data_IF_587036833031
#
_entry.id   IF_587036833031
#
_cell.length_a   1.000
_cell.length_b   1.000
_cell.length_c   1.000
_cell.angle_alpha   90.00
_cell.angle_beta   90.00
_cell.angle_gamma   90.00
#
_symmetry.space_group_name_H-M   'P 1'
#
loop_
_entity.id
_entity.type
_entity.pdbx_description
1 polymer ?
#
# COMPACT_ATOMS: atom_id res chain seq x y z
N UNK A 1 44.00 -37.61 21.91
CA UNK A 1 42.93 -36.74 20.99
C UNK A 1 43.75 -35.14 21.18
N UNK A 2 44.29 -34.65 19.89
CA UNK A 2 45.12 -33.38 19.56
C UNK A 2 45.01 -31.91 20.56
N UNK A 3 44.54 -31.40 21.39
CA UNK A 3 44.45 -30.08 21.91
C UNK A 3 44.59 -29.24 20.96
N UNK A 4 45.33 -29.11 20.38
CA UNK A 4 45.22 -27.87 19.10
C UNK A 4 44.11 -28.24 18.08
N UNK A 5 43.87 -29.62 17.95
CA UNK A 5 42.98 -30.24 16.59
C UNK A 5 41.50 -30.09 17.41
N UNK A 6 40.99 -30.04 18.35
CA UNK A 6 40.29 -29.60 19.55
C UNK A 6 39.61 -28.17 19.30
N UNK A 7 40.90 -26.98 19.27
CA UNK A 7 40.81 -25.77 19.33
C UNK A 7 40.33 -25.29 17.90
N UNK A 8 40.44 -25.88 16.95
CA UNK A 8 41.04 -25.42 15.67
C UNK A 8 39.17 -25.95 15.14
N UNK A 9 38.76 -26.69 15.79
CA UNK A 9 37.55 -27.90 15.46
C UNK A 9 36.21 -26.57 16.19
N UNK A 10 36.68 -26.01 17.65
CA UNK A 10 35.14 -25.59 18.10
C UNK A 10 35.81 -23.88 17.81
N UNK A 11 36.68 -23.75 17.21
CA UNK A 11 36.84 -22.09 16.40
C UNK A 11 35.87 -22.38 15.17
N UNK A 12 36.59 -23.05 14.27
CA UNK A 12 35.41 -23.41 13.07
C UNK A 12 33.92 -23.53 13.00
N UNK A 13 33.60 -24.57 14.52
CA UNK A 13 32.18 -24.15 14.71
C UNK A 13 31.41 -22.88 14.87
N UNK A 14 32.49 -22.46 15.88
CA UNK A 14 32.06 -20.72 16.34
C UNK A 14 31.58 -20.06 15.28
N UNK A 15 32.54 -20.20 14.21
CA UNK A 15 33.02 -19.41 13.18
C UNK A 15 31.72 -19.53 12.15
N UNK A 16 31.33 -20.89 12.01
CA UNK A 16 29.79 -21.53 11.38
C UNK A 16 28.84 -20.72 12.02
N UNK A 17 28.73 -20.92 13.19
CA UNK A 17 27.77 -20.81 14.29
C UNK A 17 27.22 -19.00 14.33
N UNK A 18 28.27 -18.39 14.27
CA UNK A 18 28.25 -17.11 14.14
C UNK A 18 28.31 -16.30 12.84
N UNK A 19 28.74 -17.16 11.72
CA UNK A 19 28.47 -16.47 10.41
C UNK A 19 26.39 -16.96 9.88
N UNK A 20 26.13 -18.18 10.17
CA UNK A 20 24.68 -18.61 10.00
C UNK A 20 23.89 -17.79 11.08
N UNK A 21 23.81 -17.09 12.52
CA UNK A 21 23.20 -16.30 12.97
C UNK A 21 23.36 -14.76 11.94
N UNK A 22 24.34 -14.42 11.83
CA UNK A 22 24.83 -13.19 11.05
C UNK A 22 23.58 -13.17 10.01
N UNK A 23 23.49 -13.84 8.96
CA UNK A 23 22.85 -14.33 7.93
C UNK A 23 21.91 -14.90 8.00
N UNK A 24 21.44 -15.38 8.93
CA UNK A 24 20.01 -15.45 9.86
C UNK A 24 18.94 -14.18 10.00
N UNK A 25 20.21 -12.96 10.84
CA UNK A 25 19.48 -11.60 10.79
C UNK A 25 18.61 -10.88 9.62
N UNK A 26 19.32 -11.19 8.46
CA UNK A 26 18.42 -10.83 6.97
C UNK A 26 17.98 -11.37 6.56
N UNK A 27 16.69 -11.90 7.33
CA UNK A 27 15.09 -12.04 7.12
C UNK A 27 14.70 -11.41 7.19
N UNK A 28 13.87 -11.04 6.25
CA UNK A 28 13.42 -10.13 5.36
C UNK A 28 12.02 -9.43 6.71
N UNK A 29 12.35 -8.47 7.33
CA UNK A 29 11.55 -7.06 7.68
C UNK A 29 10.17 -7.21 6.39
N UNK A 30 8.83 -7.89 6.42
CA UNK A 30 8.33 -7.55 5.18
C UNK A 30 7.55 -6.33 6.13
N UNK A 31 7.60 -5.74 4.97
CA UNK A 31 7.26 -3.87 5.49
C UNK A 31 5.88 -4.02 5.36
N UNK A 32 5.40 -3.17 6.65
CA UNK A 32 4.28 -3.52 7.06
C UNK A 32 3.41 -2.37 6.43
N UNK A 33 2.78 -2.84 5.43
CA UNK A 33 1.92 -1.76 4.24
C UNK A 33 1.19 -1.76 5.14
N UNK A 34 0.43 -0.03 5.13
CA UNK A 34 -0.38 0.64 5.72
C UNK A 34 -1.03 0.81 4.20
N UNK A 35 -2.95 0.79 5.02
CA UNK A 35 -3.81 1.07 3.73
C UNK A 35 -3.89 2.24 3.43
N UNK A 36 -4.31 2.93 2.62
CA UNK A 36 -4.75 4.36 1.89
C UNK A 36 -5.91 4.57 2.67
N UNK A 37 -5.85 5.37 3.11
CA UNK A 37 -6.78 6.86 3.97
C UNK A 37 -7.86 8.00 2.68
N UNK A 38 -8.99 7.68 2.74
CA UNK A 38 -9.63 8.43 1.95
C UNK A 38 -9.69 9.70 2.71
N UNK A 39 -9.75 11.04 2.61
CA UNK A 39 -10.61 11.93 2.53
C UNK A 39 -12.06 12.03 3.15
N UNK A 40 -12.36 13.17 3.99
CA UNK A 40 -14.24 13.37 3.96
C UNK A 40 -14.36 13.95 2.66
N UNK A 41 -15.26 13.24 1.58
CA UNK A 41 -15.97 13.98 0.32
C UNK A 41 -16.59 15.02 0.88
N UNK A 42 -17.63 14.79 2.32
CA UNK A 42 -18.75 15.42 2.39
C UNK A 42 -19.72 15.45 1.05
N UNK A 43 -20.94 15.73 2.13
CA UNK A 43 -22.60 15.60 1.18
C UNK A 43 -22.39 16.89 -0.03
N UNK A 44 -22.63 16.86 -1.01
CA UNK A 44 -23.33 17.17 -2.53
C UNK A 44 -24.45 16.94 -2.82
N UNK A 45 -24.43 18.62 -3.20
CA UNK A 45 -26.04 18.60 -4.37
C UNK A 45 -26.21 19.30 -5.08
N UNK A 46 -26.55 18.92 -6.46
CA UNK A 46 -26.18 19.78 -7.40
C UNK A 46 -27.78 19.89 -7.99
N UNK A 47 -28.21 20.56 -9.19
CA UNK A 47 -29.76 20.23 -9.64
C UNK A 47 -29.25 19.19 -11.33
N UNK A 48 -30.21 19.03 -11.42
CA UNK A 48 -30.26 18.15 -12.36
C UNK A 48 -29.80 18.67 -13.89
N UNK A 49 -29.19 18.04 -14.63
CA UNK A 49 -28.49 18.64 -16.08
C UNK A 49 -27.91 19.30 -15.74
N UNK A 50 -27.63 19.63 -14.88
CA UNK A 50 -25.76 20.75 -14.22
C UNK A 50 -24.56 19.48 -13.77
N UNK A 51 -23.70 19.87 -13.93
CA UNK A 51 -22.78 19.32 -13.53
C UNK A 51 -22.19 19.27 -11.95
N UNK A 52 -22.17 18.29 -11.48
CA UNK A 52 -21.28 18.30 -10.21
C UNK A 52 -19.43 17.47 -10.84
N UNK A 53 -18.44 18.58 -10.31
CA UNK A 53 -17.55 18.03 -10.20
C UNK A 53 -16.63 18.44 -8.90
N UNK A 54 -15.45 16.99 -8.68
CA UNK A 54 -15.00 17.26 -7.52
C UNK A 54 -13.71 15.99 -7.51
N UNK A 55 -12.58 16.20 -6.86
CA UNK A 55 -11.84 15.24 -6.86
C UNK A 55 -11.95 14.46 -5.75
N UNK A 56 -11.38 13.37 -5.23
CA UNK A 56 -10.99 12.18 -4.10
C UNK A 56 -9.75 12.65 -3.81
N UNK A 57 -9.49 12.94 -2.85
CA UNK A 57 -8.03 12.63 -2.19
C UNK A 57 -7.89 11.58 -0.85
N UNK A 58 -6.84 11.15 -1.20
CA UNK A 58 -6.42 10.04 -0.59
C UNK A 58 -5.02 10.05 -0.28
N UNK A 59 -4.61 9.84 1.61
CA UNK A 59 -3.35 9.70 1.88
C UNK A 59 -2.63 7.87 2.09
N UNK A 60 -1.50 7.38 1.68
CA UNK A 60 -0.98 6.40 1.52
C UNK A 60 0.53 6.59 2.63
N UNK A 61 0.49 6.24 3.55
CA UNK A 61 1.52 6.66 4.55
C UNK A 61 3.11 6.13 3.56
N UNK A 62 3.05 4.99 3.13
CA UNK A 62 4.39 5.12 2.48
C UNK A 62 4.63 5.58 1.05
N UNK A 63 3.33 6.34 0.64
CA UNK A 63 3.08 7.52 -0.63
C UNK A 63 3.05 6.28 -2.26
N UNK A 64 2.50 5.21 -1.85
CA UNK A 64 2.55 4.52 -2.85
C UNK A 64 1.50 4.77 -3.68
N UNK A 65 1.30 4.27 -4.71
CA UNK A 65 0.41 4.94 -6.59
C UNK A 65 -1.30 4.54 -5.86
N UNK A 66 -2.05 5.70 -5.96
CA UNK A 66 -3.28 5.46 -5.63
C UNK A 66 -4.04 5.27 -6.66
N UNK A 67 -5.29 4.16 -6.65
CA UNK A 67 -6.14 4.10 -7.82
C UNK A 67 -7.44 3.96 -6.88
N UNK A 68 -8.26 5.15 -7.66
CA UNK A 68 -9.75 5.52 -7.22
C UNK A 68 -10.63 4.93 -7.95
N UNK A 69 -11.33 3.79 -7.17
CA UNK A 69 -12.94 2.78 -7.81
C UNK A 69 -14.25 3.27 -6.94
N UNK A 70 -14.93 3.08 -8.26
CA UNK A 70 -16.82 3.06 -6.99
C UNK A 70 -16.96 2.05 -7.95
N UNK A 71 -17.77 0.92 -7.01
CA UNK A 71 -17.74 -0.73 -7.43
C UNK A 71 -19.15 -0.46 -8.41
N UNK A 72 -20.12 0.71 -7.91
CA UNK A 72 -21.65 1.30 -8.20
C UNK A 72 -21.71 1.94 -9.29
N UNK A 73 -20.49 2.64 -9.99
CA UNK A 73 -20.62 3.80 -10.69
C UNK A 73 -21.45 3.42 -12.01
N UNK A 74 -21.50 2.43 -12.86
CA UNK A 74 -21.90 2.14 -13.88
C UNK A 74 -23.40 2.15 -13.27
N UNK A 75 -23.88 1.91 -11.83
CA UNK A 75 -25.49 2.12 -12.00
C UNK A 75 -25.89 3.62 -11.78
N UNK A 76 -24.91 4.29 -11.52
CA UNK A 76 -24.80 6.28 -11.93
C UNK A 76 -24.96 6.79 -12.35
N UNK A 77 -26.40 6.92 -13.55
CA UNK A 77 -26.34 7.53 -14.75
C UNK A 77 -25.68 8.80 -14.89
N UNK A 78 -24.62 9.06 -15.77
CA UNK A 78 -23.93 9.82 -16.18
C UNK A 78 -22.90 10.81 -15.40
N UNK A 79 -22.31 9.47 -14.19
CA UNK A 79 -21.45 10.01 -13.96
C UNK A 79 -20.03 8.90 -14.17
N UNK A 80 -18.89 9.79 -13.72
CA UNK A 80 -17.72 8.61 -14.29
C UNK A 80 -16.58 9.57 -13.06
N UNK A 81 -15.65 8.30 -13.48
CA UNK A 81 -14.87 8.15 -11.94
C UNK A 81 -12.90 7.99 -12.68
N UNK A 82 -12.27 9.14 -12.66
CA UNK A 82 -10.66 8.81 -13.32
C UNK A 82 -10.48 7.98 -12.51
N UNK A 83 -9.94 6.82 -12.40
CA UNK A 83 -9.41 6.24 -11.63
C UNK A 83 -7.97 6.68 -10.82
N UNK A 84 -6.95 7.36 -11.79
CA UNK A 84 -6.25 7.92 -11.54
C UNK A 84 -5.41 9.15 -11.01
N UNK A 85 -6.77 10.31 -11.07
CA UNK A 85 -7.13 11.59 -10.69
C UNK A 85 -8.01 11.69 -9.54
N UNK A 86 -8.97 10.82 -9.45
CA UNK A 86 -9.52 10.71 -8.58
C UNK A 86 -10.52 11.91 -8.93
N UNK A 87 -10.49 11.99 -10.14
CA UNK A 87 -11.97 13.09 -10.66
C UNK A 87 -12.77 12.47 -10.63
N UNK A 88 -14.02 12.83 -10.06
CA UNK A 88 -15.87 12.54 -10.28
C UNK A 88 -16.06 13.86 -10.92
N UNK A 89 -17.19 13.42 -12.06
CA UNK A 89 -18.06 13.97 -12.62
C UNK A 89 -19.75 13.33 -12.91
N UNK A 90 -20.48 13.90 -12.58
CA UNK A 90 -21.63 13.63 -12.76
C UNK A 90 -22.46 14.78 -13.16
N UNK A 91 -23.40 14.54 -14.54
CA UNK A 91 -24.61 15.30 -14.86
C UNK A 91 -26.11 14.52 -14.59
N UNK A 92 -26.19 14.58 -13.43
CA UNK A 92 -27.93 13.61 -12.98
C UNK A 92 -28.72 14.01 -14.68
N UNK A 93 -29.60 13.28 -15.17
CA UNK A 93 -30.69 13.13 -16.05
C UNK A 93 -31.50 12.58 -15.19
N UNK A 94 -32.89 12.42 -14.80
CA UNK A 94 -34.03 11.88 -14.68
C UNK A 94 -34.53 10.97 -16.23
#
# INVERSE_FOLDING_TARGET
>A
MDRNLLIQRLFIKFLLILTLFILLQTTAIAAVTDTPILDVIGDRSVNENSLLTFTLSADDPENDTLTFSCPDIDSIAGATLDASSGLFEWTPYL
#
